data_IF_263699690344
#
_entry.id   IF_263699690344
#
_cell.length_a   1.000
_cell.length_b   1.000
_cell.length_c   1.000
_cell.angle_alpha   90.00
_cell.angle_beta   90.00
_cell.angle_gamma   90.00
#
_symmetry.space_group_name_H-M   'P 1'
#
loop_
_entity.id
_entity.type
_entity.pdbx_description
1 polymer ?
#
# COMPACT_ATOMS: atom_id res chain seq x y z
N UNK A 1 38.47 -25.31 -51.25
CA UNK A 1 37.13 -25.15 -52.45
C UNK A 1 36.03 -25.00 -52.05
N UNK A 2 35.65 -23.50 -51.68
CA UNK A 2 34.41 -23.20 -51.23
C UNK A 2 33.93 -23.07 -49.61
N UNK A 3 33.53 -22.64 -48.79
CA UNK A 3 32.61 -21.06 -48.63
C UNK A 3 31.36 -21.67 -49.02
N UNK A 4 30.25 -21.67 -48.16
CA UNK A 4 30.05 -20.39 -47.14
C UNK A 4 28.62 -21.28 -45.97
N UNK A 5 28.61 -20.35 -44.95
CA UNK A 5 27.51 -20.78 -44.12
C UNK A 5 27.22 -20.02 -42.55
N UNK A 6 27.98 -18.59 -42.50
CA UNK A 6 27.35 -17.48 -41.80
C UNK A 6 26.84 -17.96 -40.39
N UNK A 7 28.04 -17.25 -39.67
CA UNK A 7 27.36 -16.67 -38.58
C UNK A 7 26.34 -16.14 -38.27
N UNK A 8 25.63 -16.48 -36.95
CA UNK A 8 24.47 -15.32 -36.78
C UNK A 8 24.70 -16.50 -34.89
N UNK A 9 25.27 -15.06 -33.98
CA UNK A 9 24.96 -15.00 -32.74
C UNK A 9 23.49 -14.28 -32.63
N UNK A 10 23.12 -15.43 -31.54
CA UNK A 10 21.90 -14.47 -31.09
C UNK A 10 22.36 -14.02 -29.57
N UNK A 11 23.00 -13.39 -29.30
CA UNK A 11 23.17 -12.56 -27.67
C UNK A 11 22.11 -12.38 -26.97
N UNK A 12 21.02 -13.61 -26.75
CA UNK A 12 20.24 -12.65 -26.25
C UNK A 12 20.12 -12.02 -24.82
N UNK A 13 20.39 -11.11 -24.96
CA UNK A 13 20.48 -9.55 -23.61
C UNK A 13 19.41 -9.03 -23.74
N UNK A 14 18.40 -10.18 -22.65
CA UNK A 14 17.35 -9.39 -22.38
C UNK A 14 17.53 -9.08 -20.90
N UNK A 15 18.24 -7.50 -20.93
CA UNK A 15 18.17 -6.20 -20.31
C UNK A 15 16.36 -6.67 -20.18
N UNK A 16 15.84 -6.99 -19.09
CA UNK A 16 14.36 -6.91 -18.56
C UNK A 16 14.79 -5.56 -17.60
N UNK A 17 14.98 -4.49 -18.50
CA UNK A 17 14.72 -3.22 -17.11
C UNK A 17 13.21 -3.03 -15.96
N UNK A 18 13.58 -3.36 -14.96
CA UNK A 18 12.17 -3.12 -14.27
C UNK A 18 11.86 -2.29 -14.37
N UNK A 19 10.26 -1.74 -15.48
CA UNK A 19 9.79 -0.94 -15.47
C UNK A 19 8.78 -1.07 -13.91
N UNK A 20 9.37 -0.58 -12.88
CA UNK A 20 8.45 0.08 -11.51
C UNK A 20 8.09 1.11 -12.15
N UNK A 21 6.24 1.25 -12.36
CA UNK A 21 5.74 2.60 -12.02
C UNK A 21 5.22 2.45 -10.75
N UNK A 22 6.53 3.75 -10.40
CA UNK A 22 6.15 4.59 -9.12
C UNK A 22 5.34 5.03 -8.35
N UNK A 23 4.66 5.15 -7.41
CA UNK A 23 3.89 5.85 -7.22
C UNK A 23 4.10 6.77 -6.30
N UNK A 24 3.60 8.24 -5.94
CA UNK A 24 4.19 9.29 -4.76
C UNK A 24 3.15 8.91 -4.12
N UNK A 25 3.62 9.53 -2.85
CA UNK A 25 2.39 9.03 -1.79
C UNK A 25 3.72 9.31 -0.18
N UNK A 26 3.26 10.42 0.57
CA UNK A 26 4.26 10.85 1.38
C UNK A 26 3.30 11.49 2.75
N UNK A 27 4.42 11.95 3.35
CA UNK A 27 3.51 13.13 4.42
C UNK A 27 4.68 14.81 4.06
N UNK A 28 4.04 15.16 4.72
CA UNK A 28 4.25 16.42 4.34
C UNK A 28 5.52 16.77 5.24
N UNK A 29 6.97 17.15 4.77
CA UNK A 29 8.28 17.20 5.33
C UNK A 29 8.25 18.66 5.38
N UNK A 30 8.96 18.97 6.37
CA UNK A 30 9.70 20.35 6.39
C UNK A 30 10.81 20.37 5.22
N UNK A 31 11.24 21.15 4.37
CA UNK A 31 12.09 21.58 3.31
C UNK A 31 13.13 22.89 3.36
N UNK A 32 14.40 22.79 3.28
CA UNK A 32 14.82 23.64 2.79
C UNK A 32 15.08 24.40 1.35
N UNK A 33 14.77 25.56 0.95
CA UNK A 33 14.59 25.79 -0.47
C UNK A 33 16.20 26.27 -0.79
N UNK A 34 16.95 26.11 -1.50
CA UNK A 34 18.10 26.34 -1.85
C UNK A 34 18.25 26.12 -3.38
N UNK A 35 18.66 27.48 -3.73
CA UNK A 35 19.03 27.56 -5.42
C UNK A 35 18.23 27.11 -6.19
N UNK A 36 16.95 26.43 -6.18
CA UNK A 36 15.47 26.74 -6.83
C UNK A 36 15.16 25.21 -6.52
N UNK A 37 16.04 24.40 -5.99
CA UNK A 37 15.57 23.27 -5.49
C UNK A 37 15.00 23.04 -4.17
N UNK A 38 14.99 22.04 -3.73
CA UNK A 38 14.26 21.53 -2.03
C UNK A 38 15.15 20.35 -1.68
N UNK A 39 15.20 20.27 -0.74
CA UNK A 39 15.71 19.14 0.00
C UNK A 39 15.40 18.89 1.27
N UNK A 40 14.65 17.73 1.70
CA UNK A 40 14.19 17.67 3.71
C UNK A 40 14.84 18.00 4.55
N UNK A 41 14.58 19.05 5.28
CA UNK A 41 15.70 19.14 6.06
C UNK A 41 16.21 18.02 6.83
N UNK A 42 17.21 17.96 7.95
CA UNK A 42 17.74 17.65 8.94
C UNK A 42 16.86 17.45 10.23
N UNK A 43 16.47 18.15 10.65
CA UNK A 43 15.57 18.33 11.31
C UNK A 43 14.53 20.22 11.60
N UNK A 44 13.53 20.32 11.72
CA UNK A 44 13.10 21.73 11.89
C UNK A 44 13.09 21.76 13.71
N UNK A 45 14.06 23.14 13.99
CA UNK A 45 14.58 23.11 15.55
C UNK A 45 12.97 23.20 16.60
N UNK A 46 12.32 24.08 15.96
CA UNK A 46 11.23 24.26 16.93
C UNK A 46 9.57 23.63 16.39
N UNK A 47 9.07 23.06 15.46
CA UNK A 47 8.31 22.57 14.89
C UNK A 47 7.75 21.35 15.39
N UNK A 48 7.06 20.75 15.66
CA UNK A 48 6.55 19.60 15.86
C UNK A 48 5.83 18.82 15.83
N UNK A 49 5.51 17.58 14.87
CA UNK A 49 4.14 16.84 14.12
C UNK A 49 3.47 16.25 15.57
N UNK A 50 2.34 16.75 16.10
CA UNK A 50 1.93 16.25 17.19
C UNK A 50 0.93 14.99 16.57
N UNK A 51 0.70 14.77 15.44
CA UNK A 51 -0.59 13.65 14.73
C UNK A 51 -0.47 14.31 13.65
N UNK A 52 -0.95 12.87 12.49
CA UNK A 52 -1.34 12.34 11.62
C UNK A 52 -2.31 11.01 11.10
N UNK A 53 -3.29 11.89 10.41
CA UNK A 53 -4.21 10.62 10.00
C UNK A 53 -4.08 10.54 8.35
N UNK A 54 -3.75 9.56 8.12
CA UNK A 54 -3.78 9.25 6.69
C UNK A 54 -5.04 8.40 6.10
N UNK A 55 -5.58 8.34 5.64
CA UNK A 55 -6.34 7.86 5.19
C UNK A 55 -6.02 7.38 3.14
N UNK A 56 -6.21 6.17 3.30
CA UNK A 56 -6.22 5.65 1.67
C UNK A 56 -7.22 4.53 1.04
N UNK A 57 -7.90 5.56 0.25
CA UNK A 57 -8.86 4.89 -0.47
C UNK A 57 -8.39 4.33 -1.83
N UNK A 58 -8.34 2.54 -1.66
CA UNK A 58 -8.03 1.61 -2.78
C UNK A 58 -9.67 1.16 -3.88
N UNK A 59 -9.48 1.47 -5.17
CA UNK A 59 -10.44 1.44 -6.41
C UNK A 59 -9.77 0.63 -7.13
N UNK A 60 -10.53 0.08 -7.94
CA UNK A 60 -10.22 -1.26 -9.00
C UNK A 60 -8.78 -0.91 -9.72
N UNK A 61 -8.40 0.50 -10.23
CA UNK A 61 -7.40 1.04 -10.74
C UNK A 61 -6.55 1.98 -10.33
N UNK A 62 -6.76 2.35 -9.05
CA UNK A 62 -6.40 3.28 -8.63
C UNK A 62 -6.28 3.68 -7.10
N UNK A 63 -5.73 4.50 -6.22
CA UNK A 63 -5.73 4.95 -4.68
C UNK A 63 -5.67 6.20 -5.04
N UNK A 64 -6.70 6.60 -3.70
CA UNK A 64 -6.78 8.23 -3.38
C UNK A 64 -6.37 8.33 -1.73
N UNK A 65 -5.75 9.30 -1.36
CA UNK A 65 -5.01 9.42 0.04
C UNK A 65 -5.64 10.96 0.60
N UNK A 66 -6.16 10.93 1.49
CA UNK A 66 -6.40 12.16 2.25
C UNK A 66 -5.25 12.19 3.65
N UNK A 67 -4.33 12.79 3.74
CA UNK A 67 -3.27 13.11 4.47
C UNK A 67 -3.66 13.99 5.65
N UNK A 68 -3.88 14.81 6.90
CA UNK A 68 -4.07 15.58 7.66
C UNK A 68 -2.79 15.70 9.00
N UNK A 69 -2.37 16.73 8.47
CA UNK A 69 -0.98 16.94 9.80
C UNK A 69 -1.68 17.85 10.67
N UNK A 70 -1.17 17.85 11.88
CA UNK A 70 -1.29 18.47 13.37
C UNK A 70 0.06 19.12 13.63
N UNK A 71 0.57 20.14 13.30
CA UNK A 71 2.07 20.86 14.00
C UNK A 71 2.29 21.81 14.80
N UNK A 72 2.56 21.78 16.08
CA UNK A 72 2.64 22.40 17.32
C UNK A 72 4.05 23.38 17.19
N UNK A 73 4.52 24.29 17.09
CA UNK A 73 5.36 25.71 17.27
C UNK A 73 6.10 25.49 18.66
N UNK A 74 6.91 25.59 18.89
CA UNK A 74 7.31 25.86 20.62
C UNK A 74 7.98 27.36 20.69
N UNK A 75 8.50 27.73 19.35
CA UNK A 75 9.20 28.70 19.56
C UNK A 75 8.31 29.78 19.34
N UNK A 76 8.86 31.20 18.62
CA UNK A 76 8.66 32.34 17.67
C UNK A 76 8.09 32.00 16.52
N UNK A 77 7.47 33.18 15.84
CA UNK A 77 6.46 32.91 15.15
C UNK A 77 7.17 33.04 14.09
N UNK A 78 7.07 31.84 13.02
CA UNK A 78 8.26 31.71 11.89
C UNK A 78 7.25 31.36 10.64
N UNK A 79 7.80 31.37 9.47
CA UNK A 79 7.61 30.94 7.97
C UNK A 79 8.31 29.76 7.15
N UNK A 80 8.19 28.65 7.30
CA UNK A 80 8.52 27.44 6.92
C UNK A 80 8.43 26.84 5.42
N UNK A 81 9.16 26.56 4.90
CA UNK A 81 8.83 25.69 3.41
C UNK A 81 8.30 24.33 4.00
N UNK A 82 7.12 23.78 3.48
CA UNK A 82 6.62 22.78 3.61
C UNK A 82 6.79 22.21 2.13
N UNK A 83 7.01 20.60 2.47
CA UNK A 83 7.51 20.29 1.02
C UNK A 83 6.97 18.47 1.10
N UNK A 84 6.00 18.64 -0.37
CA UNK A 84 5.43 17.09 -0.67
C UNK A 84 6.11 16.43 -1.53
N UNK A 85 6.80 15.08 -1.09
CA UNK A 85 7.66 14.96 -2.40
C UNK A 85 7.42 13.76 -3.04
N UNK A 86 7.71 13.92 -4.54
CA UNK A 86 6.58 13.19 -5.20
C UNK A 86 8.02 11.50 -5.82
N UNK A 87 8.08 10.73 -5.91
CA UNK A 87 8.82 10.16 -6.12
C UNK A 87 8.05 9.19 -7.62
N UNK A 88 9.15 8.75 -8.85
CA UNK A 88 9.05 7.69 -9.28
C UNK A 88 8.52 8.11 -10.66
N UNK A 89 8.39 9.51 -10.70
CA UNK A 89 7.64 10.37 -12.59
C UNK A 89 9.04 10.27 -13.08
N UNK A 90 9.80 9.44 -13.24
CA UNK A 90 11.06 9.32 -14.31
C UNK A 90 10.55 8.97 -15.63
N UNK A 91 11.05 10.09 -16.90
CA UNK A 91 10.31 9.98 -18.59
C UNK A 91 10.22 10.88 -19.27
N UNK A 92 10.26 10.76 -20.33
CA UNK A 92 9.08 11.68 -21.09
C UNK A 92 8.15 12.04 -20.96
N UNK A 93 7.38 11.47 -20.53
CA UNK A 93 5.99 10.86 -20.09
C UNK A 93 5.45 11.72 -18.99
N UNK A 94 5.99 13.01 -18.09
CA UNK A 94 5.30 13.27 -16.74
C UNK A 94 4.01 13.83 -16.39
N UNK A 95 3.47 12.76 -16.35
CA UNK A 95 2.31 13.01 -15.72
C UNK A 95 2.26 13.19 -14.51
N UNK A 96 1.63 13.79 -13.98
CA UNK A 96 1.74 14.66 -12.16
C UNK A 96 0.42 13.95 -11.48
N UNK A 97 0.10 14.14 -10.20
CA UNK A 97 -0.92 13.06 -9.67
C UNK A 97 -2.33 13.79 -10.83
N UNK A 98 -2.79 12.82 -10.75
CA UNK A 98 -4.68 13.27 -11.70
C UNK A 98 -5.30 13.81 -10.93
N UNK A 99 -5.08 14.09 -9.62
CA UNK A 99 -5.60 15.05 -8.78
C UNK A 99 -4.45 14.99 -7.45
N UNK A 100 -4.86 16.49 -7.14
CA UNK A 100 -4.14 17.18 -5.92
C UNK A 100 -4.35 18.18 -5.81
N UNK A 101 -4.32 18.32 -4.19
CA UNK A 101 -4.91 19.88 -3.64
C UNK A 101 -4.19 19.53 -2.32
N UNK A 102 -3.46 20.54 -1.81
CA UNK A 102 -3.50 20.80 -0.42
C UNK A 102 -4.02 21.94 0.31
N UNK A 103 -4.08 21.90 1.68
CA UNK A 103 -4.52 22.96 2.18
C UNK A 103 -3.79 23.36 4.14
N UNK A 104 -3.82 24.55 4.39
CA UNK A 104 -3.60 25.26 5.54
C UNK A 104 -4.55 25.93 6.30
N UNK A 105 -4.80 25.17 7.55
CA UNK A 105 -5.82 26.14 8.41
C UNK A 105 -7.43 25.83 7.45
N UNK A 106 -7.42 24.60 6.68
CA UNK A 106 -8.97 24.52 6.09
C UNK A 106 -9.01 25.68 4.77
N UNK A 107 -8.40 26.42 4.71
CA UNK A 107 -7.92 26.48 3.62
C UNK A 107 -7.28 26.08 2.09
N UNK A 108 -7.19 26.03 1.00
CA UNK A 108 -6.49 25.56 -0.22
C UNK A 108 -5.76 26.62 -0.57
N UNK A 109 -4.54 26.27 -0.73
CA UNK A 109 -3.30 26.81 -0.88
C UNK A 109 -2.51 26.57 -2.17
N UNK A 110 -1.68 27.35 -3.40
CA UNK A 110 -1.09 26.45 -4.37
C UNK A 110 0.38 26.12 -3.80
N UNK A 111 0.87 25.19 -4.44
CA UNK A 111 2.64 24.61 -4.52
C UNK A 111 2.93 25.09 -5.58
N UNK A 112 4.92 25.40 -5.50
CA UNK A 112 5.58 25.16 -6.50
C UNK A 112 6.26 24.04 -7.06
N UNK A 113 6.28 23.50 -7.86
CA UNK A 113 7.44 22.27 -7.90
C UNK A 113 8.81 22.28 -8.42
N UNK A 114 9.61 22.04 -7.24
CA UNK A 114 11.02 21.83 -7.15
C UNK A 114 11.42 20.60 -7.23
N UNK A 115 12.87 20.78 -7.86
CA UNK A 115 13.20 19.81 -8.25
C UNK A 115 13.70 19.49 -6.81
N UNK A 116 14.40 17.81 -6.96
CA UNK A 116 14.90 17.40 -5.26
C UNK A 116 15.82 17.58 -5.65
N UNK A 117 16.94 18.65 -4.27
CA UNK A 117 18.44 18.33 -4.17
C UNK A 117 18.74 17.04 -3.46
N UNK A 118 19.52 16.80 -4.49
CA UNK A 118 20.42 15.22 -4.19
C UNK A 118 21.08 15.33 -2.78
N UNK A 119 20.85 14.88 -1.61
CA UNK A 119 21.62 14.89 -0.47
C UNK A 119 22.33 13.93 -0.16
N UNK A 120 23.35 13.22 -1.36
CA UNK A 120 24.42 12.63 -1.33
C UNK A 120 24.04 10.78 -0.93
N UNK A 121 22.80 10.74 -0.07
CA UNK A 121 22.62 9.57 0.53
C UNK A 121 22.20 8.43 -1.11
N UNK A 122 22.17 8.70 -2.62
CA UNK A 122 22.07 7.96 -3.64
C UNK A 122 20.51 7.54 -4.01
N UNK A 123 19.88 8.02 -3.55
CA UNK A 123 18.34 8.11 -3.12
C UNK A 123 17.48 9.07 -3.54
N UNK A 124 16.73 9.93 -4.01
CA UNK A 124 16.20 11.14 -5.19
C UNK A 124 14.76 10.71 -4.91
N UNK A 125 14.17 11.79 -4.45
CA UNK A 125 12.76 12.03 -4.89
C UNK A 125 12.65 12.63 -6.57
N UNK A 126 12.20 12.56 -7.22
CA UNK A 126 11.80 13.10 -8.99
C UNK A 126 11.78 14.68 -9.01
N UNK A 127 10.81 15.61 -7.33
CA UNK A 127 10.47 16.96 -7.25
C UNK A 127 9.86 16.83 -6.03
N UNK A 128 9.70 17.73 -4.95
CA UNK A 128 8.72 18.17 -3.97
C UNK A 128 7.63 19.67 -4.76
N UNK A 129 6.52 19.15 -4.42
CA UNK A 129 5.58 20.16 -4.22
C UNK A 129 5.69 21.11 -2.91
N UNK A 130 6.02 22.31 -2.99
CA UNK A 130 6.49 23.17 -1.76
C UNK A 130 5.25 24.52 -1.82
N UNK A 131 5.04 24.61 -0.51
CA UNK A 131 4.01 25.47 -0.09
C UNK A 131 4.71 26.38 0.75
N UNK A 132 4.80 27.66 1.42
CA UNK A 132 5.12 28.10 2.50
C UNK A 132 3.74 28.57 3.55
N UNK A 133 4.15 28.25 4.62
CA UNK A 133 3.40 27.86 5.91
C UNK A 133 3.48 28.96 6.97
N UNK A 134 3.13 29.55 7.08
CA UNK A 134 3.12 30.39 8.73
C UNK A 134 2.74 29.32 9.97
N UNK A 135 4.00 29.28 10.16
CA UNK A 135 3.00 28.98 12.36
C UNK A 135 3.65 30.06 13.14
N UNK A 136 2.20 30.56 13.68
CA UNK A 136 2.47 30.95 14.70
C UNK A 136 3.00 30.75 15.94
N UNK A 137 3.67 31.35 17.54
CA UNK A 137 4.00 30.93 18.24
C UNK A 137 3.30 30.46 18.89
N UNK A 138 3.63 29.17 19.77
CA UNK A 138 2.88 28.59 20.52
C UNK A 138 0.95 28.30 19.97
N UNK A 139 1.58 27.39 19.17
CA UNK A 139 0.07 27.31 17.78
C UNK A 139 0.24 26.15 17.28
N UNK A 140 -1.10 25.68 17.03
CA UNK A 140 -1.32 24.75 16.08
C UNK A 140 -1.59 25.52 14.89
N UNK A 141 -1.11 24.46 14.26
CA UNK A 141 -1.11 24.61 12.50
C UNK A 141 -1.60 23.41 12.11
N UNK A 142 -2.64 23.16 11.10
CA UNK A 142 -2.66 22.27 10.55
C UNK A 142 -2.36 22.21 9.07
N UNK A 143 -2.08 21.01 8.15
CA UNK A 143 -1.79 20.81 6.53
C UNK A 143 -2.49 19.33 6.64
N UNK A 144 -3.33 19.49 4.94
CA UNK A 144 -3.96 18.35 4.62
C UNK A 144 -3.06 18.08 2.94
N UNK A 145 -3.37 16.86 2.53
CA UNK A 145 -2.96 16.75 1.20
C UNK A 145 -4.36 15.55 1.34
N UNK A 146 -4.27 16.00 -0.10
CA UNK A 146 -5.34 14.83 -0.73
C UNK A 146 -4.93 14.80 -2.44
N UNK A 147 -4.55 13.74 -2.54
CA UNK A 147 -4.08 13.13 -4.08
C UNK A 147 -4.79 12.26 -4.38
N UNK A 148 -4.93 11.33 -5.86
CA UNK A 148 -5.23 10.31 -6.86
C UNK A 148 -3.63 10.03 -7.37
N UNK A 149 -3.28 8.27 -7.18
CA UNK A 149 -2.38 8.13 -8.03
C UNK A 149 -2.82 6.16 -8.39
N UNK A 150 -2.19 6.03 -9.86
CA UNK A 150 -2.33 4.99 -10.08
C UNK A 150 -1.97 3.86 -9.01
N UNK A 151 -1.79 2.17 -8.94
CA UNK A 151 -0.90 1.36 -8.55
C UNK A 151 0.34 1.16 -8.89
N UNK A 152 1.61 1.06 -8.65
CA UNK A 152 2.44 0.86 -8.60
C UNK A 152 2.36 -0.78 -8.90
N UNK A 153 3.08 -1.41 -10.37
CA UNK A 153 3.06 -2.89 -10.51
C UNK A 153 4.21 -3.30 -10.93
N UNK A 154 4.05 -4.63 -10.62
CA UNK A 154 5.66 -5.47 -11.03
C UNK A 154 5.40 -6.50 -12.28
N UNK A 155 6.27 -6.55 -12.73
CA UNK A 155 6.14 -7.54 -14.07
C UNK A 155 5.56 -8.89 -13.49
N UNK A 156 5.74 -9.57 -12.46
CA UNK A 156 4.78 -10.73 -12.10
C UNK A 156 3.36 -10.62 -11.39
N UNK A 157 3.27 -9.15 -11.59
CA UNK A 157 1.37 -8.79 -11.40
C UNK A 157 1.06 -8.32 -10.20
N UNK A 158 1.69 -8.21 -9.45
CA UNK A 158 1.79 -7.58 -8.50
C UNK A 158 1.46 -6.12 -8.22
N UNK A 159 0.27 -5.32 -7.62
CA UNK A 159 -0.04 -4.43 -7.55
C UNK A 159 0.67 -3.70 -6.12
N UNK A 160 1.36 -2.86 -5.87
CA UNK A 160 1.39 -2.12 -4.64
C UNK A 160 0.65 -0.49 -4.52
N UNK A 161 0.81 -0.12 -3.52
CA UNK A 161 0.74 1.29 -2.78
C UNK A 161 2.13 0.99 -1.90
N UNK A 162 2.84 2.52 -1.97
CA UNK A 162 4.02 2.89 -0.75
C UNK A 162 3.45 4.15 -0.28
N UNK A 163 3.95 4.60 0.69
CA UNK A 163 3.33 5.49 1.90
C UNK A 163 4.27 5.82 2.79
N UNK A 164 5.00 7.39 2.00
CA UNK A 164 6.40 7.81 2.87
C UNK A 164 6.18 8.29 3.81
N UNK A 165 6.17 7.78 4.87
CA UNK A 165 6.28 8.31 6.20
C UNK A 165 7.79 9.59 6.74
N UNK A 166 8.64 8.25 6.65
CA UNK A 166 9.61 9.05 6.72
C UNK A 166 10.23 10.36 6.56
N UNK A 167 9.66 11.05 5.29
CA UNK A 167 9.46 12.57 5.51
C UNK A 167 9.03 13.11 6.86
N UNK A 168 7.88 12.97 7.35
CA UNK A 168 7.52 13.31 8.55
C UNK A 168 8.81 13.27 9.38
N UNK A 169 9.88 12.65 9.75
CA UNK A 169 11.35 12.61 10.43
C UNK A 169 12.05 14.34 10.00
N UNK A 170 11.60 15.29 9.27
CA UNK A 170 12.43 16.41 9.27
C UNK A 170 11.67 17.18 10.40
N UNK A 171 10.40 17.05 10.82
CA UNK A 171 10.35 17.64 12.23
C UNK A 171 10.51 17.45 13.10
N UNK A 172 10.78 18.63 14.53
CA UNK A 172 11.02 18.58 15.91
C UNK A 172 10.47 17.44 16.33
N UNK A 173 11.19 16.31 16.88
CA UNK A 173 11.36 15.64 17.94
C UNK A 173 10.55 14.56 16.96
N UNK A 174 9.75 13.57 18.14
CA UNK A 174 9.14 12.43 17.37
C UNK A 174 7.97 12.56 16.94
N UNK A 175 7.04 12.27 15.87
CA UNK A 175 5.56 12.36 15.42
C UNK A 175 4.90 11.35 16.53
N UNK A 176 4.14 12.69 17.12
CA UNK A 176 3.30 12.09 18.25
C UNK A 176 2.42 10.91 18.39
N UNK A 177 1.02 10.98 17.17
CA UNK A 177 0.64 9.71 16.50
C UNK A 177 0.45 9.74 14.83
N UNK A 178 0.50 8.66 14.69
CA UNK A 178 -0.01 8.25 13.72
C UNK A 178 -0.55 7.42 13.24
N UNK A 179 -2.04 7.17 12.36
CA UNK A 179 -2.87 6.78 12.06
C UNK A 179 -3.41 6.27 10.69
N UNK A 180 -3.00 5.11 10.53
CA UNK A 180 -3.27 5.30 8.84
C UNK A 180 -4.53 3.98 8.48
N UNK A 181 -5.55 4.73 8.06
CA UNK A 181 -6.74 4.24 7.71
C UNK A 181 -6.99 3.60 6.39
N UNK A 182 -6.57 2.42 6.08
CA UNK A 182 -6.80 1.50 4.93
C UNK A 182 -8.29 1.22 4.48
N UNK A 183 -8.31 1.94 3.22
CA UNK A 183 -9.86 0.95 2.95
C UNK A 183 -9.97 0.68 1.28
N UNK A 184 -10.59 -0.51 1.31
CA UNK A 184 -10.07 -1.58 0.16
C UNK A 184 -11.85 -2.10 -0.16
N UNK A 185 -11.54 -2.39 -1.47
CA UNK A 185 -13.02 -2.72 -1.89
C UNK A 185 -12.36 -4.35 -2.02
N UNK A 186 -13.74 -4.77 -1.43
CA UNK A 186 -12.70 -6.29 -1.51
C UNK A 186 -13.16 -7.17 -2.64
N UNK A 187 -13.61 -7.09 -3.26
CA UNK A 187 -13.54 -7.59 -5.15
C UNK A 187 -12.05 -7.33 -5.58
N UNK A 188 -11.20 -5.91 -5.28
CA UNK A 188 -9.94 -6.58 -5.69
C UNK A 188 -9.11 -7.43 -5.23
N UNK A 189 -8.94 -8.13 -4.50
CA UNK A 189 -7.91 -8.65 -3.65
C UNK A 189 -7.88 -9.92 -3.79
N UNK A 190 -7.39 -10.73 -4.22
CA UNK A 190 -6.17 -11.75 -3.68
C UNK A 190 -5.26 -11.60 -2.89
N UNK A 191 -5.51 -11.67 -1.64
CA UNK A 191 -4.59 -11.44 -0.92
C UNK A 191 -3.01 -11.97 -0.20
N UNK A 192 -2.15 -11.42 -0.56
CA UNK A 192 -1.01 -11.07 0.70
C UNK A 192 -0.74 -9.65 0.56
N UNK A 193 -1.33 -9.37 2.08
CA UNK A 193 -1.17 -8.03 2.28
C UNK A 193 0.16 -7.56 3.35
N UNK A 194 0.84 -7.84 2.45
CA UNK A 194 2.67 -7.74 2.82
C UNK A 194 3.17 -6.32 3.63
N UNK A 195 2.72 -5.61 4.45
CA UNK A 195 2.90 -4.61 5.27
C UNK A 195 4.45 -4.53 5.45
N UNK A 196 5.38 -4.26 4.32
CA UNK A 196 6.91 -4.31 4.25
C UNK A 196 6.83 -2.71 5.13
N UNK A 197 7.64 -2.83 6.20
CA UNK A 197 7.50 -1.73 6.82
C UNK A 197 6.69 -1.90 8.58
N UNK A 198 5.49 -2.51 8.00
CA UNK A 198 4.93 -2.97 9.75
C UNK A 198 5.06 -4.65 9.71
N UNK A 199 5.45 -5.40 9.02
CA UNK A 199 6.01 -6.85 9.52
C UNK A 199 7.43 -7.16 9.90
N UNK A 200 8.04 -6.14 10.48
CA UNK A 200 8.47 -6.07 12.14
C UNK A 200 7.68 -5.40 12.98
N UNK A 201 7.63 -5.81 13.72
CA UNK A 201 7.02 -5.30 15.01
C UNK A 201 8.34 -4.65 15.82
N UNK A 202 9.35 -4.32 15.31
CA UNK A 202 10.51 -3.31 15.65
C UNK A 202 10.01 -2.04 15.47
N UNK A 203 8.93 -1.13 15.15
CA UNK A 203 8.62 -0.13 14.78
C UNK A 203 7.73 0.24 16.30
N UNK A 204 6.81 -0.44 16.86
CA UNK A 204 5.69 -0.76 17.99
C UNK A 204 4.70 -0.79 17.65
N UNK A 205 3.92 -0.39 16.02
CA UNK A 205 2.78 -0.36 15.44
C UNK A 205 1.77 -1.25 15.65
N UNK A 206 0.75 -0.42 15.73
CA UNK A 206 -0.62 -1.49 16.95
C UNK A 206 -1.52 -1.90 15.54
N UNK A 207 -2.14 -2.83 14.99
CA UNK A 207 -3.74 -2.72 14.55
C UNK A 207 -4.80 -2.53 15.84
N UNK A 208 -5.41 -1.37 15.39
CA UNK A 208 -6.43 -0.92 16.05
C UNK A 208 -7.75 -1.45 15.90
N UNK A 209 -8.22 -1.27 14.47
CA UNK A 209 -9.66 -1.88 14.10
C UNK A 209 -8.94 -2.59 12.49
N UNK A 210 -10.27 -3.46 12.67
CA UNK A 210 -10.51 -4.34 11.44
C UNK A 210 -12.05 -4.58 11.12
N UNK A 211 -12.66 -4.19 10.23
CA UNK A 211 -13.90 -4.31 9.41
C UNK A 211 -13.91 -5.03 8.53
N UNK A 212 -14.95 -4.70 7.57
CA UNK A 212 -15.07 -5.01 6.33
C UNK A 212 -14.54 -4.45 5.04
N UNK A 213 -13.52 -4.65 4.75
CA UNK A 213 -12.87 -3.38 3.89
C UNK A 213 -11.98 -2.22 4.33
N UNK A 214 -11.98 -2.93 5.42
CA UNK A 214 -10.72 -1.94 6.17
C UNK A 214 -9.84 -2.28 7.24
N UNK A 215 -8.71 -1.52 7.15
CA UNK A 215 -7.77 -1.70 8.20
C UNK A 215 -6.70 -0.53 9.02
N UNK A 216 -7.21 -0.31 10.29
CA UNK A 216 -6.40 0.84 10.89
C UNK A 216 -5.47 0.42 11.73
N UNK A 217 -4.10 1.05 11.40
CA UNK A 217 -2.90 1.12 11.91
C UNK A 217 -2.43 2.50 13.05
N UNK A 218 -2.41 2.26 14.30
CA UNK A 218 -1.76 3.01 15.05
C UNK A 218 -0.16 2.97 15.19
N UNK A 219 0.11 4.02 15.42
CA UNK A 219 2.09 4.16 15.77
C UNK A 219 1.66 5.30 16.84
N UNK A 220 2.73 4.98 17.90
CA UNK A 220 2.76 6.42 19.20
C UNK A 220 4.67 6.72 19.19
N UNK A 221 4.38 7.73 19.24
CA UNK A 221 5.70 8.41 19.29
C UNK A 221 7.08 8.00 18.36
N UNK A 222 6.48 7.96 17.12
CA UNK A 222 7.54 7.77 16.01
C UNK A 222 8.61 8.45 15.76
N UNK A 223 9.95 8.09 15.69
CA UNK A 223 10.80 8.26 15.06
C UNK A 223 11.27 8.19 13.36
N UNK A 224 10.75 8.92 12.46
CA UNK A 224 10.78 7.46 11.34
C UNK A 224 12.06 8.21 10.60
N UNK A 225 12.96 7.27 9.64
CA UNK A 225 13.87 7.21 9.08
C UNK A 225 13.45 7.76 7.73
N UNK A 226 14.15 8.59 6.66
CA UNK A 226 14.60 9.25 5.89
C UNK A 226 13.12 8.58 4.71
N UNK A 227 13.94 7.52 5.07
CA UNK A 227 12.94 6.34 3.61
C UNK A 227 11.63 5.23 4.19
N UNK A 228 11.26 5.31 5.86
CA UNK A 228 10.25 4.72 6.16
C UNK A 228 9.20 4.77 5.72
N UNK A 229 8.59 3.85 4.98
CA UNK A 229 7.47 3.79 4.42
C UNK A 229 6.49 2.60 4.71
N UNK A 230 5.04 2.45 4.61
CA UNK A 230 3.73 1.62 4.72
C UNK A 230 4.21 1.26 3.30
N UNK A 231 4.33 -0.02 3.36
CA UNK A 231 4.12 -0.38 1.99
C UNK A 231 2.61 -1.47 1.75
N UNK A 232 2.05 -1.53 0.82
CA UNK A 232 0.51 -2.30 0.84
C UNK A 232 0.55 -3.29 -0.56
N UNK A 233 1.13 -4.18 -0.43
CA UNK A 233 1.15 -5.34 -2.00
C UNK A 233 0.11 -5.85 -2.20
N UNK A 234 -0.14 -5.95 -3.08
CA UNK A 234 -1.69 -7.26 -3.41
C UNK A 234 -2.02 -7.74 -4.81
N UNK A 235 -3.33 -8.54 -5.12
CA UNK A 235 -2.94 -9.14 -6.47
C UNK A 235 -4.42 -8.55 -6.86
N UNK A 236 -4.55 -8.50 -8.19
CA UNK A 236 -5.86 -8.71 -8.93
C UNK A 236 -6.55 -9.98 -8.57
N UNK A 237 -7.83 -10.23 -8.10
CA UNK A 237 -8.19 -11.63 -7.33
C UNK A 237 -8.54 -12.75 -8.73
N UNK A 238 -8.19 -12.41 -9.91
CA UNK A 238 -8.46 -13.37 -11.38
C UNK A 238 -6.92 -12.87 -11.71
N UNK A 239 -5.97 -12.00 -11.84
CA UNK A 239 -4.86 -12.35 -12.27
C UNK A 239 -4.23 -13.12 -11.52
N UNK A 240 -4.44 -13.86 -10.68
CA UNK A 240 -3.56 -15.44 -9.82
C UNK A 240 -3.63 -16.53 -11.24
N UNK A 241 -3.00 -16.10 -12.55
CA UNK A 241 -3.18 -17.04 -13.38
C UNK A 241 -1.84 -18.29 -13.61
N UNK A 242 -2.02 -19.09 -13.89
CA UNK A 242 -1.20 -20.37 -14.07
C UNK A 242 -0.60 -20.47 -15.52
N UNK A 243 0.46 -19.79 -15.91
CA UNK A 243 1.09 -19.70 -17.07
C UNK A 243 2.13 -20.57 -17.71
N UNK A 244 2.76 -21.04 -17.22
CA UNK A 244 3.63 -22.12 -17.27
C UNK A 244 3.32 -23.33 -17.08
N UNK A 245 3.32 -24.36 -18.31
CA UNK A 245 3.49 -26.28 -18.01
C UNK A 245 5.03 -26.46 -17.55
N UNK A 246 5.46 -27.43 -17.05
CA UNK A 246 6.44 -27.55 -15.84
C UNK A 246 7.68 -27.62 -17.21
N UNK A 247 9.39 -27.27 -17.11
CA UNK A 247 9.48 -28.24 -15.97
C UNK A 247 9.96 -26.79 -14.64
N UNK A 248 9.70 -25.92 -14.42
CA UNK A 248 9.85 -24.81 -13.48
C UNK A 248 8.10 -24.48 -12.51
N UNK A 249 8.03 -25.44 -11.72
CA UNK A 249 7.11 -25.26 -10.59
C UNK A 249 6.88 -23.94 -9.98
N UNK A 250 7.53 -23.01 -10.37
CA UNK A 250 6.78 -21.72 -10.02
C UNK A 250 5.87 -20.89 -10.14
N UNK A 251 4.78 -21.68 -9.51
CA UNK A 251 3.25 -21.53 -9.60
C UNK A 251 3.71 -20.02 -8.79
N UNK A 252 2.41 -19.40 -9.41
CA UNK A 252 2.26 -17.52 -9.51
C UNK A 252 0.85 -17.69 -8.28
N UNK A 253 1.32 -17.58 -7.27
CA UNK A 253 0.53 -18.20 -6.29
C UNK A 253 0.44 -19.59 -5.38
N UNK A 254 1.50 -19.74 -4.97
CA UNK A 254 1.92 -21.12 -4.58
C UNK A 254 0.42 -21.38 -3.20
N UNK A 255 0.54 -20.07 -1.95
CA UNK A 255 -0.32 -20.65 -1.38
C UNK A 255 -1.73 -20.69 -1.35
N UNK A 256 -2.31 -20.25 -2.69
CA UNK A 256 -3.80 -20.75 -2.84
C UNK A 256 -3.86 -22.35 -3.21
N UNK A 257 -2.99 -22.92 -3.64
CA UNK A 257 -2.73 -23.99 -4.51
C UNK A 257 -2.37 -25.15 -3.54
N UNK A 258 -1.43 -24.89 -2.43
CA UNK A 258 -0.94 -26.03 -1.94
C UNK A 258 -1.91 -27.11 -1.12
N UNK A 259 -1.51 -28.36 -2.30
CA UNK A 259 -2.68 -29.22 -1.96
C UNK A 259 -2.76 -29.93 -0.92
N UNK A 260 -2.46 -29.54 0.09
CA UNK A 260 -2.88 -29.79 1.36
C UNK A 260 -3.07 -28.28 2.39
N UNK A 261 -4.45 -28.02 2.02
CA UNK A 261 -4.98 -26.94 2.77
C UNK A 261 -4.57 -27.19 4.22
N UNK A 262 -3.95 -27.82 4.57
CA UNK A 262 -3.81 -28.81 6.43
C UNK A 262 -2.58 -28.33 6.56
N UNK A 263 -1.51 -27.65 5.88
CA UNK A 263 0.23 -27.48 6.09
C UNK A 263 0.68 -26.11 6.16
N UNK A 264 -0.57 -25.19 5.09
CA UNK A 264 -0.25 -23.82 5.30
C UNK A 264 -1.07 -22.77 6.07
N UNK A 265 0.57 -22.27 6.86
CA UNK A 265 -0.26 -21.07 8.03
C UNK A 265 0.07 -19.98 7.30
N UNK A 266 -0.83 -18.97 7.56
CA UNK A 266 -0.24 -17.72 7.05
C UNK A 266 0.93 -17.42 7.38
N UNK A 267 1.80 -16.51 6.86
CA UNK A 267 2.87 -15.73 7.44
C UNK A 267 2.38 -14.61 8.45
N UNK A 268 2.57 -15.12 10.16
CA UNK A 268 2.04 -14.40 10.92
C UNK A 268 3.62 -13.13 10.93
N UNK A 269 2.94 -12.11 10.86
CA UNK A 269 1.27 -11.80 11.20
C UNK A 269 1.03 -11.20 9.98
N UNK A 270 0.09 -12.16 9.30
CA UNK A 270 -0.45 -12.15 7.91
C UNK A 270 -2.06 -11.35 8.87
N UNK A 271 -2.42 -10.26 8.14
CA UNK A 271 -4.24 -10.03 7.96
C UNK A 271 -5.23 -10.87 7.42
N UNK A 272 -5.17 -11.84 7.79
CA UNK A 272 -6.09 -12.54 6.00
C UNK A 272 -7.51 -12.03 6.05
N UNK A 273 -7.65 -11.21 4.67
CA UNK A 273 -8.59 -10.69 4.23
C UNK A 273 -10.20 -11.40 4.69
N UNK A 274 -11.15 -10.90 4.55
CA UNK A 274 -12.67 -11.42 4.52
C UNK A 274 -13.09 -12.56 2.91
N UNK A 275 -12.52 -12.16 2.02
CA UNK A 275 -12.33 -12.77 0.81
C UNK A 275 -11.62 -13.74 0.78
N UNK A 276 -10.28 -13.93 1.37
CA UNK A 276 -9.27 -14.78 1.69
C UNK A 276 -10.30 -16.01 2.37
N UNK A 277 -10.78 -15.33 3.89
CA UNK A 277 -11.08 -16.20 4.06
C UNK A 277 -12.04 -17.17 3.61
N UNK A 278 -12.86 -16.34 2.94
CA UNK A 278 -14.08 -16.69 2.28
C UNK A 278 -13.67 -17.88 1.16
N UNK A 279 -12.57 -17.36 0.18
CA UNK A 279 -12.10 -18.46 -1.02
C UNK A 279 -11.76 -19.64 0.07
N UNK A 280 -10.93 -19.56 1.02
CA UNK A 280 -10.53 -21.12 1.86
C UNK A 280 -11.90 -21.56 1.86
N UNK A 281 -12.39 -20.86 3.07
CA UNK A 281 -13.81 -21.63 3.67
C UNK A 281 -14.23 -22.49 2.14
N UNK A 282 -14.68 -21.66 0.96
CA UNK A 282 -15.49 -22.34 -0.42
C UNK A 282 -14.18 -23.25 -1.42
N UNK A 283 -13.25 -23.09 -1.18
CA UNK A 283 -12.05 -23.78 -1.59
C UNK A 283 -12.23 -25.62 -1.18
N UNK A 284 -12.88 -25.41 0.61
CA UNK A 284 -13.08 -26.63 0.93
C UNK A 284 -14.33 -27.57 -0.07
N UNK A 285 -15.21 -26.85 -0.31
CA UNK A 285 -16.22 -27.34 -0.98
C UNK A 285 -15.80 -27.67 -2.43
N UNK A 286 -15.49 -26.59 -3.28
CA UNK A 286 -15.29 -26.60 -4.43
C UNK A 286 -14.17 -28.11 -4.58
N UNK A 287 -13.03 -28.06 -3.80
CA UNK A 287 -12.40 -29.57 -4.17
C UNK A 287 -13.46 -30.81 -4.07
N UNK A 288 -14.81 -30.69 -3.50
CA UNK A 288 -15.61 -31.83 -3.57
C UNK A 288 -17.02 -31.70 -4.43
N UNK A 289 -16.23 -31.17 -5.92
CA UNK A 289 -17.29 -30.36 -7.01
C UNK A 289 -18.68 -29.26 -6.80
N UNK A 290 -18.69 -28.80 -5.72
CA UNK A 290 -19.77 -28.02 -5.05
C UNK A 290 -20.24 -26.85 -6.43
N UNK A 291 -21.26 -26.61 -6.96
CA UNK A 291 -21.51 -25.60 -8.07
C UNK A 291 -21.92 -24.51 -7.48
N UNK A 292 -21.31 -23.23 -7.11
CA UNK A 292 -21.47 -22.24 -7.24
C UNK A 292 -22.11 -21.66 -7.74
N UNK A 293 -23.10 -20.27 -6.95
CA UNK A 293 -24.27 -19.59 -7.26
C UNK A 293 -23.94 -17.99 -6.86
N UNK A 294 -23.03 -17.93 -6.35
CA UNK A 294 -22.19 -16.28 -5.82
C UNK A 294 -21.40 -16.25 -7.42
N UNK A 295 -21.06 -15.43 -7.84
CA UNK A 295 -20.56 -14.82 -8.78
C UNK A 295 -19.28 -14.78 -8.72
N UNK A 296 -18.95 -14.12 -8.03
CA UNK A 296 -17.29 -14.40 -7.71
C UNK A 296 -16.72 -15.54 -7.55
N UNK A 297 -17.77 -16.06 -6.47
CA UNK A 297 -16.90 -17.76 -6.33
C UNK A 297 -16.93 -18.44 -7.47
N UNK A 298 -18.13 -18.13 -8.18
CA UNK A 298 -18.38 -19.18 -9.78
C UNK A 298 -16.96 -18.73 -10.38
N UNK A 299 -16.99 -17.32 -10.71
CA UNK A 299 -15.86 -16.71 -11.71
C UNK A 299 -14.86 -17.43 -10.82
N UNK A 300 -14.44 -17.39 -9.80
CA UNK A 300 -12.92 -17.52 -9.37
C UNK A 300 -12.56 -19.25 -9.25
N UNK A 301 -13.71 -20.23 -9.08
CA UNK A 301 -13.17 -21.57 -9.30
C UNK A 301 -13.69 -22.09 -10.38
N UNK A 302 -14.22 -21.58 -11.23
CA UNK A 302 -14.23 -21.85 -12.97
C UNK A 302 -13.01 -21.21 -13.81
N UNK A 303 -12.09 -20.47 -13.16
CA UNK A 303 -11.06 -20.13 -13.72
C UNK A 303 -9.55 -21.10 -13.04
N UNK A 304 -10.12 -22.01 -12.28
CA UNK A 304 -9.01 -23.17 -11.77
C UNK A 304 -9.46 -24.19 -12.41
N UNK A 305 -8.18 -24.70 -12.74
CA UNK A 305 -7.97 -26.08 -13.69
C UNK A 305 -8.61 -27.20 -12.80
N UNK A 306 -8.06 -27.21 -11.64
CA UNK A 306 -8.44 -28.71 -10.56
C UNK A 306 -9.87 -28.50 -10.08
N UNK A 307 -10.96 -27.34 -10.26
CA UNK A 307 -12.18 -27.30 -9.86
C UNK A 307 -13.17 -28.30 -11.11
N UNK A 308 -13.59 -29.18 -10.83
CA UNK A 308 -14.46 -29.87 -11.71
C UNK A 308 -16.08 -29.83 -11.12
N UNK A 309 -17.08 -29.32 -11.35
CA UNK A 309 -18.09 -28.79 -10.68
C UNK A 309 -19.20 -30.24 -11.30
N UNK A 310 -19.89 -30.88 -9.92
CA UNK A 310 -20.62 -32.32 -10.13
C UNK A 310 -22.02 -31.84 -10.12
N UNK A 311 -22.98 -32.29 -10.49
CA UNK A 311 -24.44 -32.17 -10.29
C UNK A 311 -24.70 -32.96 -9.22
N UNK A 312 -24.27 -34.17 -8.73
CA UNK A 312 -24.52 -34.86 -7.83
C UNK A 312 -23.85 -34.68 -6.28
N UNK A 313 -23.49 -33.41 -6.44
CA UNK A 313 -22.61 -33.35 -5.10
C UNK A 313 -22.98 -33.77 -3.81
N UNK A 314 -22.14 -34.01 -3.38
CA UNK A 314 -22.77 -34.68 -1.72
C UNK A 314 -21.74 -33.82 -0.95
N UNK A 315 -21.98 -33.42 0.56
CA UNK A 315 -21.39 -32.30 1.51
C UNK A 315 -19.64 -33.14 1.68
N UNK A 316 -18.77 -32.69 1.92
CA UNK A 316 -17.32 -32.52 2.24
C UNK A 316 -17.81 -33.54 3.48
N UNK A 317 -16.60 -34.49 3.62
CA UNK A 317 -16.19 -35.33 5.24
C UNK A 317 -16.26 -34.48 6.65
N UNK A 318 -16.82 -34.55 7.24
CA UNK A 318 -16.46 -33.69 9.11
C UNK A 318 -15.47 -33.51 9.01
N UNK A 319 -14.42 -33.82 8.89
CA UNK A 319 -13.39 -32.99 9.30
C UNK A 319 -13.08 -32.16 8.14
N UNK A 320 -13.37 -31.81 7.50
CA UNK A 320 -13.23 -30.96 6.12
C UNK A 320 -14.41 -29.62 6.20
N UNK A 321 -15.55 -30.43 6.28
CA UNK A 321 -16.35 -29.47 7.28
C UNK A 321 -16.12 -28.44 8.59
N UNK A 322 -15.46 -29.59 9.22
CA UNK A 322 -15.01 -28.37 10.16
C UNK A 322 -13.52 -27.63 9.85
N UNK A 323 -12.94 -27.49 9.07
CA UNK A 323 -12.25 -26.50 8.41
C UNK A 323 -12.56 -25.48 7.80
N UNK A 324 -13.64 -25.71 6.84
CA UNK A 324 -14.53 -24.74 6.40
C UNK A 324 -15.55 -23.95 7.61
N UNK A 325 -15.54 -24.23 8.36
CA UNK A 325 -16.27 -23.96 9.75
C UNK A 325 -15.28 -22.84 10.62
N UNK A 326 -13.97 -23.41 10.46
CA UNK A 326 -12.88 -21.90 11.48
C UNK A 326 -12.96 -20.93 10.75
N UNK A 327 -13.30 -21.19 9.31
CA UNK A 327 -12.27 -20.10 8.59
C UNK A 327 -13.78 -19.02 8.23
N UNK A 328 -15.13 -19.60 8.64
CA UNK A 328 -16.08 -19.53 9.14
C UNK A 328 -15.91 -18.74 10.35
N UNK A 329 -15.79 -18.94 11.33
CA UNK A 329 -15.74 -18.22 12.57
C UNK A 329 -14.96 -17.17 12.71
N UNK A 330 -13.78 -17.17 11.77
CA UNK A 330 -12.80 -15.92 11.61
C UNK A 330 -13.34 -14.67 10.98
N UNK A 331 -14.13 -15.46 9.58
CA UNK A 331 -14.94 -13.97 9.28
C UNK A 331 -15.70 -13.20 9.62
N UNK A 332 -16.53 -14.28 10.83
CA UNK A 332 -18.05 -13.99 11.71
C UNK A 332 -16.94 -12.61 12.65
N UNK A 333 -16.12 -12.98 13.05
CA UNK A 333 -15.16 -12.28 14.16
C UNK A 333 -14.54 -10.91 13.88
N UNK A 334 -14.28 -10.72 12.37
CA UNK A 334 -14.21 -9.87 11.79
C UNK A 334 -15.19 -9.08 11.43
N UNK A 335 -16.47 -9.45 11.16
CA UNK A 335 -17.54 -8.91 10.52
C UNK A 335 -18.30 -8.37 11.92
N UNK A 336 -18.09 -8.84 12.97
CA UNK A 336 -18.63 -8.16 14.36
C UNK A 336 -17.89 -6.82 14.54
N UNK A 337 -16.93 -6.79 14.49
CA UNK A 337 -16.04 -5.52 14.99
C UNK A 337 -16.72 -4.15 13.62
N UNK A 338 -16.82 -3.02 14.44
CA UNK A 338 -17.33 -2.00 13.82
C UNK A 338 -16.27 -1.05 12.88
N UNK A 339 -17.26 -0.33 12.22
CA UNK A 339 -15.84 0.22 11.03
C UNK A 339 -15.38 1.55 11.82
N UNK A 340 -14.03 1.31 12.20
CA UNK A 340 -13.42 2.97 12.88
C UNK A 340 -13.92 3.96 11.94
N UNK A 341 -13.95 4.95 12.85
CA UNK A 341 -14.50 6.35 12.73
C UNK A 341 -13.35 7.33 13.44
N UNK A 342 -12.68 8.06 12.53
CA UNK A 342 -11.66 9.24 13.18
C UNK A 342 -12.42 9.83 14.35
N UNK A 343 -11.98 10.32 15.03
CA UNK A 343 -12.99 11.54 15.91
C UNK A 343 -12.68 12.71 14.42
N UNK A 344 -14.31 13.52 14.70
CA UNK A 344 -13.98 14.65 13.99
C UNK A 344 -13.02 15.64 14.41
N UNK A 345 -11.56 15.78 13.70
CA UNK A 345 -10.80 16.97 13.84
C UNK A 345 -11.98 18.14 12.67
N UNK A 346 -12.04 19.08 13.50
CA UNK A 346 -12.58 20.30 13.19
C UNK A 346 -11.94 20.53 11.46
N UNK A 347 -12.86 20.11 10.43
CA UNK A 347 -12.33 21.05 9.32
C UNK A 347 -12.31 22.30 9.32
#
# INVERSE_FOLDING_TARGET
MQWDGRARGILCLLVLSALVAKTAAADDGGVDVMGGSAVLMAEQPTISMSDEYVRIDMSSDSFRVRASFHFFNHGASTTVAVGFPVEGLTGANKHDFPYFKTWVNGKVVETHTLPDAADGDGETYSYFKVKEVRFPATSTTTTAVEYTAPYGFSSNGELSIRYQYGTGGSWHGPIGKAVFDIRVDENLLGFDAMIAGFNSLSTGGRLINRSKGQLVFELDNLKPKRWDSLRFSFRQLLLCFHDTPPPDDREYCPWFMAEDSKQWQPPEPAFPSLIYLRLKRNEVYARHGYVFRDPVMKRFFQSRRWYTPDLAYSAPAPEDEKLALSFKAREVAILKEPHYTPPTTGR
#
